data_IF_680940788886
#
_entry.id   IF_680940788886
#
_cell.length_a   1.000
_cell.length_b   1.000
_cell.length_c   1.000
_cell.angle_alpha   90.00
_cell.angle_beta   90.00
_cell.angle_gamma   90.00
#
_symmetry.space_group_name_H-M   'P 1'
#
loop_
_entity.id
_entity.type
_entity.pdbx_description
1 polymer ?
#
# COMPACT_ATOMS: atom_id res chain seq x y z
N UNK A 1 35.50 -1.32 15.95
CA UNK A 1 34.92 -2.13 15.26
C UNK A 1 33.35 -2.03 16.27
N UNK A 2 32.42 -1.44 15.42
CA UNK A 2 31.53 -0.41 16.23
C UNK A 2 30.35 -1.32 16.74
N UNK A 3 30.07 -1.39 18.00
CA UNK A 3 28.91 -1.76 18.19
C UNK A 3 27.56 -1.97 17.78
N UNK A 4 27.43 -0.61 17.37
CA UNK A 4 26.20 -0.22 16.60
C UNK A 4 25.51 -0.95 14.82
N UNK A 5 26.91 -1.48 14.60
CA UNK A 5 26.91 -1.98 12.89
C UNK A 5 26.66 -3.41 13.35
N UNK A 6 26.68 -3.98 14.76
CA UNK A 6 26.11 -5.34 15.09
C UNK A 6 24.73 -5.53 15.10
N UNK A 7 24.34 -4.24 16.19
CA UNK A 7 22.70 -4.04 15.95
C UNK A 7 22.23 -3.96 14.96
N UNK A 8 22.24 -2.97 14.13
CA UNK A 8 21.80 -2.85 12.84
C UNK A 8 21.51 -4.23 11.83
N UNK A 9 22.65 -5.29 12.18
CA UNK A 9 22.52 -6.16 11.14
C UNK A 9 21.62 -7.44 12.09
N UNK A 10 21.43 -7.33 13.34
CA UNK A 10 20.45 -8.21 13.92
C UNK A 10 19.51 -8.12 14.13
N UNK A 11 18.89 -6.72 13.85
CA UNK A 11 17.63 -6.32 13.80
C UNK A 11 17.10 -6.15 12.22
N UNK A 12 17.91 -6.51 11.07
CA UNK A 12 17.28 -6.52 9.72
C UNK A 12 17.30 -8.28 9.68
N UNK A 13 18.36 -9.33 10.06
CA UNK A 13 17.77 -10.47 10.32
C UNK A 13 16.70 -11.01 11.01
N UNK A 14 15.98 -9.93 12.13
CA UNK A 14 15.05 -10.57 12.89
C UNK A 14 13.72 -10.17 11.77
N UNK A 15 13.59 -8.73 11.44
CA UNK A 15 12.47 -8.15 10.51
C UNK A 15 12.81 -9.03 9.32
N UNK A 16 13.40 -9.91 8.59
CA UNK A 16 13.40 -10.59 7.79
C UNK A 16 12.46 -12.14 8.15
N UNK A 17 12.74 -12.55 9.37
CA UNK A 17 12.22 -13.83 10.09
C UNK A 17 11.17 -13.59 10.27
N UNK A 18 10.24 -12.20 10.42
CA UNK A 18 8.79 -12.31 10.90
C UNK A 18 7.97 -12.01 10.45
N UNK A 19 8.26 -11.78 8.50
CA UNK A 19 7.82 -11.55 7.78
C UNK A 19 7.07 -13.32 7.17
N UNK A 20 7.90 -14.43 7.73
CA UNK A 20 7.69 -15.71 7.73
C UNK A 20 6.65 -16.46 7.61
N UNK A 21 5.88 -15.87 9.37
CA UNK A 21 4.95 -16.69 10.17
C UNK A 21 3.96 -16.22 10.55
N UNK A 22 2.69 -16.34 9.88
CA UNK A 22 1.71 -17.05 10.54
C UNK A 22 0.39 -17.18 9.19
N UNK A 23 0.51 -18.33 8.76
CA UNK A 23 -0.36 -19.06 8.10
C UNK A 23 -1.48 -20.06 8.88
N UNK A 24 -2.29 -19.61 9.28
CA UNK A 24 -3.28 -20.14 9.75
C UNK A 24 -4.52 -21.21 9.08
N UNK A 25 -4.39 -22.37 9.55
CA UNK A 25 -4.91 -23.09 8.31
C UNK A 25 -6.56 -23.13 8.49
N UNK A 26 -7.16 -22.73 7.43
CA UNK A 26 -8.64 -22.99 7.83
C UNK A 26 -9.29 -25.02 7.60
N UNK A 27 -10.41 -25.06 8.01
CA UNK A 27 -11.12 -26.06 8.40
C UNK A 27 -10.98 -27.04 7.05
N UNK A 28 -10.63 -27.81 7.22
CA UNK A 28 -10.90 -28.61 5.60
C UNK A 28 -12.08 -29.35 5.29
N UNK A 29 -12.67 -28.88 4.36
CA UNK A 29 -13.93 -29.36 3.87
C UNK A 29 -13.33 -30.42 2.51
N UNK A 30 -13.92 -31.93 2.65
CA UNK A 30 -13.99 -33.20 1.25
C UNK A 30 -14.31 -32.96 0.14
N UNK A 31 -14.05 -31.29 -0.38
CA UNK A 31 -14.71 -31.62 -1.94
C UNK A 31 -13.31 -31.60 -2.81
N UNK A 32 -13.39 -32.25 -3.84
CA UNK A 32 -12.16 -32.12 -5.10
C UNK A 32 -11.33 -30.64 -5.66
N UNK A 33 -10.42 -30.65 -4.81
CA UNK A 33 -9.63 -29.11 -4.53
C UNK A 33 -9.39 -28.57 -5.79
N UNK A 34 -9.94 -28.55 -6.85
CA UNK A 34 -9.64 -28.37 -8.53
C UNK A 34 -11.02 -27.45 -8.35
N UNK A 35 -12.21 -28.69 -7.99
CA UNK A 35 -13.84 -27.56 -7.90
C UNK A 35 -13.85 -26.56 -7.10
N UNK A 36 -12.86 -26.24 -5.86
CA UNK A 36 -13.04 -24.93 -5.15
C UNK A 36 -11.90 -24.67 -6.19
N UNK A 37 -11.14 -24.80 -6.10
CA UNK A 37 -10.08 -23.58 -7.03
C UNK A 37 -10.71 -22.25 -7.75
N UNK A 38 -11.56 -23.51 -9.14
CA UNK A 38 -12.21 -22.98 -10.00
C UNK A 38 -13.40 -21.78 -9.13
N UNK A 39 -14.07 -22.32 -8.55
CA UNK A 39 -14.91 -21.70 -8.16
C UNK A 39 -14.44 -20.59 -7.37
N UNK A 40 -13.39 -20.46 -6.59
CA UNK A 40 -12.85 -19.00 -6.09
C UNK A 40 -11.98 -17.85 -7.11
N UNK A 41 -11.60 -19.06 -7.73
CA UNK A 41 -11.12 -17.92 -9.30
C UNK A 41 -12.38 -17.16 -9.98
N UNK A 42 -13.68 -17.92 -10.29
CA UNK A 42 -14.80 -17.64 -10.58
C UNK A 42 -15.28 -16.15 -9.92
N UNK A 43 -15.45 -16.23 -8.48
CA UNK A 43 -15.51 -15.52 -7.60
C UNK A 43 -14.44 -14.13 -7.86
N UNK A 44 -13.51 -14.75 -8.05
CA UNK A 44 -12.47 -13.31 -8.09
C UNK A 44 -12.68 -12.30 -9.56
N UNK A 45 -12.98 -13.38 -10.54
CA UNK A 45 -12.96 -12.99 -12.11
C UNK A 45 -14.56 -11.57 -11.39
N UNK A 46 -15.35 -11.86 -11.11
CA UNK A 46 -16.63 -11.40 -10.89
C UNK A 46 -16.42 -9.99 -10.31
N UNK A 47 -15.67 -10.16 -8.85
CA UNK A 47 -15.26 -9.13 -8.56
C UNK A 47 -13.56 -8.12 -9.00
N UNK A 48 -13.17 -8.52 -10.04
CA UNK A 48 -12.30 -7.49 -10.44
C UNK A 48 -13.26 -7.13 -11.84
N UNK A 49 -13.94 -7.63 -12.13
CA UNK A 49 -15.01 -6.77 -13.08
C UNK A 49 -15.94 -5.79 -12.48
N UNK A 50 -15.97 -6.09 -11.13
CA UNK A 50 -16.83 -5.22 -10.26
C UNK A 50 -15.98 -3.72 -9.92
N UNK A 51 -14.38 -3.93 -9.82
CA UNK A 51 -13.51 -2.90 -9.89
C UNK A 51 -13.30 -2.19 -11.13
N UNK A 52 -13.54 -3.27 -12.46
CA UNK A 52 -13.26 -2.09 -13.40
C UNK A 52 -14.64 -1.41 -13.67
N UNK A 53 -15.77 -2.01 -13.67
CA UNK A 53 -17.31 -1.22 -12.90
C UNK A 53 -16.94 0.25 -12.57
N UNK A 54 -16.16 0.28 -11.23
CA UNK A 54 -15.96 1.30 -10.31
C UNK A 54 -15.07 2.62 -10.83
N UNK A 55 -14.25 1.85 -11.72
CA UNK A 55 -13.39 2.80 -12.61
C UNK A 55 -14.42 3.93 -13.62
N UNK A 56 -14.86 2.86 -14.09
CA UNK A 56 -15.79 3.91 -15.09
C UNK A 56 -16.95 4.78 -14.72
N UNK A 57 -17.74 4.31 -13.65
CA UNK A 57 -19.10 4.29 -13.70
C UNK A 57 -19.42 4.41 -12.00
N UNK A 58 -18.40 4.74 -11.25
CA UNK A 58 -18.17 4.53 -9.92
C UNK A 58 -18.96 3.50 -9.25
N UNK A 59 -19.36 3.40 -7.67
CA UNK A 59 -20.34 2.18 -7.05
C UNK A 59 -21.08 2.28 -7.45
N UNK A 60 -22.18 3.36 -7.82
CA UNK A 60 -23.64 3.15 -8.11
C UNK A 60 -23.80 2.13 -9.82
N UNK A 61 -22.65 2.02 -10.43
CA UNK A 61 -22.40 1.30 -11.49
C UNK A 61 -22.72 -0.38 -11.19
N UNK A 62 -22.23 -0.93 -10.26
CA UNK A 62 -21.89 -1.70 -9.76
C UNK A 62 -23.62 -2.76 -9.55
N UNK A 63 -24.17 -3.72 -9.92
CA UNK A 63 -25.36 -4.35 -10.53
C UNK A 63 -25.21 -5.56 -10.82
N UNK A 64 -25.66 -6.75 -10.32
CA UNK A 64 -25.37 -8.12 -10.35
C UNK A 64 -25.34 -8.18 -12.33
N UNK A 65 -26.46 -7.10 -13.14
CA UNK A 65 -26.26 -7.76 -14.18
C UNK A 65 -25.17 -6.79 -15.19
N UNK A 66 -24.83 -6.01 -15.05
CA UNK A 66 -23.61 -4.98 -15.24
C UNK A 66 -22.33 -5.83 -15.11
N UNK A 67 -22.00 -6.37 -13.53
CA UNK A 67 -21.00 -6.96 -13.07
C UNK A 67 -20.93 -8.45 -14.23
N UNK A 68 -21.94 -9.12 -14.27
CA UNK A 68 -22.04 -10.18 -14.81
C UNK A 68 -21.84 -10.27 -16.76
N UNK A 69 -22.40 -9.22 -16.94
CA UNK A 69 -21.76 -8.97 -18.40
C UNK A 69 -20.57 -8.60 -18.53
N UNK A 70 -20.01 -7.44 -17.18
CA UNK A 70 -18.32 -7.21 -17.78
C UNK A 70 -17.25 -8.20 -17.47
N UNK A 71 -17.63 -9.78 -16.60
CA UNK A 71 -17.37 -10.85 -16.15
C UNK A 71 -17.19 -11.95 -17.09
N UNK A 72 -18.14 -11.50 -18.05
CA UNK A 72 -18.11 -12.87 -19.04
C UNK A 72 -18.69 -13.74 -18.61
N UNK A 73 -19.61 -13.41 -17.36
CA UNK A 73 -20.43 -15.09 -17.01
C UNK A 73 -21.91 -14.58 -17.09
N UNK A 74 -22.58 -16.06 -17.17
CA UNK A 74 -24.39 -15.90 -16.97
C UNK A 74 -25.04 -15.05 -15.40
N UNK A 75 -25.60 -14.35 -15.74
CA UNK A 75 -26.06 -13.51 -14.63
C UNK A 75 -26.56 -14.32 -13.00
N UNK A 76 -27.12 -15.58 -13.14
CA UNK A 76 -26.97 -16.89 -12.48
C UNK A 76 -26.02 -16.98 -11.45
N UNK A 77 -24.40 -16.90 -12.09
CA UNK A 77 -23.58 -16.75 -11.38
C UNK A 77 -22.91 -15.69 -10.23
N UNK A 78 -23.84 -14.59 -10.47
CA UNK A 78 -23.05 -13.26 -9.73
C UNK A 78 -24.41 -13.65 -8.39
N UNK A 79 -25.11 -14.26 -8.85
CA UNK A 79 -26.74 -14.48 -7.57
C UNK A 79 -26.22 -15.86 -6.87
N UNK A 80 -25.21 -16.85 -7.36
CA UNK A 80 -25.04 -18.04 -6.75
C UNK A 80 -23.71 -17.27 -5.56
N UNK A 81 -22.73 -16.57 -6.12
CA UNK A 81 -21.47 -15.90 -5.21
C UNK A 81 -22.11 -14.91 -4.27
N UNK A 82 -22.88 -14.06 -4.37
CA UNK A 82 -23.29 -13.14 -3.70
C UNK A 82 -24.90 -12.68 -3.94
N UNK A 83 -25.19 -12.79 -2.46
CA UNK A 83 -26.84 -12.58 -2.17
C UNK A 83 -27.48 -11.73 -2.64
N UNK A 84 -26.45 -10.44 -2.43
CA UNK A 84 -27.49 -9.15 -2.65
C UNK A 84 -26.48 -8.65 -3.36
N UNK A 85 -26.78 -6.93 -3.93
CA UNK A 85 -25.82 -6.10 -4.25
C UNK A 85 -24.79 -5.30 -3.08
N UNK A 86 -25.57 -5.57 -1.80
CA UNK A 86 -24.09 -4.63 -0.85
C UNK A 86 -23.21 -5.64 -0.24
N UNK A 87 -23.59 -7.17 -0.38
CA UNK A 87 -22.45 -8.04 -0.20
C UNK A 87 -21.79 -8.03 -1.79
N UNK A 88 -22.15 -7.71 -3.09
CA UNK A 88 -20.71 -7.85 -4.08
C UNK A 88 -20.30 -6.53 -3.71
N UNK A 89 -20.93 -4.74 -3.34
CA UNK A 89 -19.63 -4.20 -3.18
C UNK A 89 -18.82 -4.32 -1.90
N UNK A 90 -19.41 -5.20 -0.65
CA UNK A 90 -18.24 -5.34 0.48
C UNK A 90 -17.56 -6.22 0.31
N UNK A 91 -17.43 -7.35 -0.46
CA UNK A 91 -16.50 -8.00 -0.84
C UNK A 91 -15.67 -7.70 -2.50
N UNK A 92 -16.28 -6.34 -3.22
CA UNK A 92 -15.65 -5.53 -4.34
C UNK A 92 -14.43 -4.85 -3.60
N UNK A 93 -14.85 -4.43 -2.30
CA UNK A 93 -13.89 -3.73 -1.97
C UNK A 93 -13.08 -4.01 -0.63
N UNK A 94 -13.29 -5.61 -0.42
CA UNK A 94 -12.51 -6.24 0.46
C UNK A 94 -11.12 -6.92 -0.36
N UNK A 95 -11.52 -7.04 -1.95
CA UNK A 95 -10.71 -7.09 -2.99
C UNK A 95 -10.16 -5.93 -2.93
N UNK A 96 -10.39 -5.03 -2.72
CA UNK A 96 -9.33 -3.60 -3.59
C UNK A 96 -8.34 -3.33 -2.38
N UNK A 97 -9.05 -3.61 -0.89
CA UNK A 97 -8.23 -3.68 0.21
C UNK A 97 -6.66 -4.60 0.41
N UNK A 98 -6.96 -6.11 -0.04
CA UNK A 98 -6.33 -6.64 0.01
C UNK A 98 -5.08 -7.02 -1.03
N UNK A 99 -5.85 -6.17 -2.28
CA UNK A 99 -4.85 -5.67 -3.28
C UNK A 99 -3.68 -4.48 -3.19
N UNK A 100 -4.48 -3.36 -2.15
CA UNK A 100 -3.67 -2.26 -1.94
C UNK A 100 -2.39 -2.36 -1.09
N UNK A 101 -3.31 -3.53 0.38
CA UNK A 101 -2.10 -3.75 1.11
C UNK A 101 -0.55 -4.81 0.50
N UNK A 102 -1.12 -5.27 -0.64
CA UNK A 102 -0.07 -6.15 -1.40
C UNK A 102 1.12 -5.15 -1.90
N UNK A 103 0.57 -4.39 -2.35
CA UNK A 103 1.20 -3.25 -3.39
C UNK A 103 2.36 -2.46 -2.41
N UNK A 104 1.77 -2.32 -0.83
CA UNK A 104 2.59 -1.48 0.30
C UNK A 104 3.38 -2.67 0.77
N UNK A 105 2.47 -3.95 1.01
CA UNK A 105 4.28 -4.87 1.57
C UNK A 105 5.24 -5.08 0.46
N UNK A 106 4.85 -5.33 -0.82
CA UNK A 106 5.87 -5.46 -1.82
C UNK A 106 6.77 -4.23 -1.88
N UNK A 107 6.48 -3.19 -1.73
CA UNK A 107 7.02 -1.80 -1.68
C UNK A 107 7.91 -1.90 -0.54
N UNK A 108 7.30 -2.00 0.72
CA UNK A 108 8.19 -2.26 1.94
C UNK A 108 9.41 -3.17 1.93
N UNK A 109 9.22 -3.91 1.03
CA UNK A 109 10.25 -5.44 1.12
C UNK A 109 11.32 -4.88 0.22
N UNK A 110 10.70 -3.92 -0.93
CA UNK A 110 11.93 -3.42 -2.18
C UNK A 110 12.41 -2.30 -1.65
N UNK A 111 11.85 -1.66 -0.64
CA UNK A 111 12.32 0.03 0.00
C UNK A 111 13.70 -0.98 1.03
N UNK A 112 13.68 -1.53 1.85
CA UNK A 112 14.60 -2.30 2.79
C UNK A 112 15.91 -3.01 2.40
N UNK A 113 15.74 -3.44 1.31
CA UNK A 113 16.75 -3.98 0.37
C UNK A 113 17.92 -2.89 0.13
N UNK A 114 18.31 -2.08 -0.33
CA UNK A 114 18.54 -1.57 -0.74
C UNK A 114 19.88 -0.58 0.33
N UNK A 115 18.27 -0.39 1.63
CA UNK A 115 18.98 0.73 2.79
C UNK A 115 20.37 -0.56 3.69
N UNK A 116 19.69 -1.60 3.82
CA UNK A 116 20.73 -2.68 4.36
C UNK A 116 22.14 -2.64 3.93
N UNK A 117 22.30 -2.32 1.95
CA UNK A 117 23.64 -2.66 1.11
C UNK A 117 24.20 -1.09 1.23
N UNK A 118 23.60 -0.15 1.34
CA UNK A 118 23.96 0.90 1.69
C UNK A 118 24.52 1.28 2.95
N UNK A 119 23.90 0.60 4.40
CA UNK A 119 24.58 0.20 5.70
C UNK A 119 25.91 -0.40 5.48
N UNK A 120 25.96 -1.59 4.36
CA UNK A 120 27.14 -2.48 4.13
C UNK A 120 28.08 -1.38 3.53
N UNK A 121 28.02 -0.14 2.90
CA UNK A 121 29.03 0.48 1.93
C UNK A 121 30.09 1.20 2.65
N UNK A 122 30.20 1.29 3.51
CA UNK A 122 31.08 2.47 4.29
C UNK A 122 30.11 3.35 4.31
N UNK A 123 29.34 3.81 4.19
CA UNK A 123 28.59 5.71 4.05
C UNK A 123 28.39 5.77 5.36
N UNK A 124 29.02 6.60 6.29
CA UNK A 124 28.45 7.23 7.57
C UNK A 124 27.64 7.96 7.10
N UNK A 125 26.14 7.64 7.55
CA UNK A 125 25.17 8.88 7.64
C UNK A 125 25.01 9.47 8.97
N UNK A 126 26.11 9.43 9.76
CA UNK A 126 26.30 10.85 10.59
C UNK A 126 27.08 11.75 9.85
N UNK A 127 27.44 11.85 8.61
CA UNK A 127 27.95 12.70 8.03
C UNK A 127 27.21 13.34 7.32
N UNK A 128 27.49 15.07 6.63
CA UNK A 128 26.44 15.33 6.09
C UNK A 128 26.12 15.09 4.28
N UNK A 129 27.04 14.12 4.27
CA UNK A 129 27.41 13.77 2.92
C UNK A 129 26.50 12.37 2.51
N UNK A 130 27.05 11.45 3.96
CA UNK A 130 25.97 10.39 3.89
C UNK A 130 24.31 10.58 4.11
N UNK A 131 24.36 11.44 4.88
CA UNK A 131 22.82 11.85 4.63
C UNK A 131 22.05 12.25 3.75
N UNK A 132 23.17 13.48 2.95
CA UNK A 132 22.39 13.54 1.56
C UNK A 132 22.10 12.86 0.82
N UNK A 133 23.11 11.28 0.76
CA UNK A 133 23.28 10.36 -0.13
C UNK A 133 21.79 10.02 0.10
N UNK A 134 21.41 9.31 1.36
CA UNK A 134 20.32 9.15 2.34
C UNK A 134 19.17 9.46 1.42
N UNK A 135 18.65 11.04 1.87
CA UNK A 135 17.86 11.56 1.34
C UNK A 135 17.70 11.44 -0.25
N UNK A 136 19.05 11.66 -0.75
CA UNK A 136 18.62 11.34 -2.73
C UNK A 136 18.07 9.77 -2.63
N UNK A 137 18.42 8.59 -1.78
CA UNK A 137 18.37 7.28 -1.95
C UNK A 137 16.69 7.64 -1.84
N UNK A 138 16.17 8.25 -0.93
CA UNK A 138 15.27 7.71 -0.50
C UNK A 138 13.79 8.41 -1.33
N UNK A 139 14.24 9.91 -1.68
CA UNK A 139 13.80 10.50 -2.72
C UNK A 139 13.36 9.86 -4.24
N UNK A 140 14.46 9.39 -4.80
CA UNK A 140 14.24 8.56 -5.55
C UNK A 140 13.30 7.29 -5.68
N UNK A 141 13.67 6.32 -4.45
CA UNK A 141 12.29 5.45 -4.01
C UNK A 141 11.43 5.85 -4.20
N UNK A 142 11.17 6.84 -3.28
CA UNK A 142 9.60 7.23 -2.93
C UNK A 142 9.04 7.71 -4.89
N UNK A 143 9.58 8.17 -5.00
CA UNK A 143 9.50 8.88 -6.47
C UNK A 143 8.94 7.80 -7.14
N UNK A 144 9.74 6.83 -7.41
CA UNK A 144 9.62 5.83 -8.37
C UNK A 144 8.28 4.65 -7.96
N UNK A 145 8.05 4.84 -6.67
CA UNK A 145 6.79 4.05 -5.79
C UNK A 145 5.58 5.26 -6.29
N UNK A 146 5.79 6.45 -6.71
CA UNK A 146 4.51 6.86 -6.07
C UNK A 146 4.44 7.14 -8.18
N UNK A 147 5.44 7.37 -8.99
CA UNK A 147 5.51 6.75 -10.13
C UNK A 147 4.77 5.49 -10.92
N UNK A 148 4.97 4.58 -10.13
CA UNK A 148 4.28 2.77 -10.71
C UNK A 148 2.81 3.42 -10.13
N UNK A 149 2.28 4.03 -9.32
CA UNK A 149 1.19 3.95 -8.51
C UNK A 149 0.48 4.65 -9.58
N UNK A 150 0.86 6.36 -9.74
CA UNK A 150 0.14 7.19 -10.47
C UNK A 150 -0.33 6.81 -12.34
N UNK A 151 1.01 5.82 -12.84
CA UNK A 151 1.12 5.64 -14.50
C UNK A 151 0.55 4.26 -14.45
N UNK A 152 1.35 3.21 -13.91
CA UNK A 152 0.45 1.79 -14.18
C UNK A 152 -0.95 1.34 -13.48
N UNK A 153 -1.10 2.06 -12.36
CA UNK A 153 -1.99 1.81 -11.46
C UNK A 153 -2.84 2.33 -11.03
N UNK A 154 -3.39 3.53 -12.14
CA UNK A 154 -4.31 4.83 -12.37
C UNK A 154 -5.81 4.63 -11.52
N UNK A 155 -6.07 3.00 -12.42
CA UNK A 155 -7.41 3.02 -12.05
C UNK A 155 -7.43 2.24 -10.71
N UNK A 156 -6.54 1.87 -9.59
CA UNK A 156 -6.99 1.76 -8.03
C UNK A 156 -6.84 2.69 -7.71
N UNK A 157 -5.61 3.70 -8.02
CA UNK A 157 -6.07 4.89 -7.16
C UNK A 157 -7.43 5.99 -7.67
N UNK A 158 -8.49 5.66 -8.74
CA UNK A 158 -9.85 5.57 -8.79
C UNK A 158 -10.41 5.02 -7.99
N UNK A 159 -10.52 3.74 -7.83
CA UNK A 159 -10.52 2.91 -7.02
C UNK A 159 -11.15 3.23 -5.60
N UNK A 160 -9.68 3.68 -5.02
CA UNK A 160 -9.94 4.47 -3.89
C UNK A 160 -10.26 5.66 -3.65
N UNK A 161 -10.71 6.55 -4.59
CA UNK A 161 -11.07 7.70 -4.23
C UNK A 161 -12.88 6.99 -3.79
N UNK A 162 -13.50 6.05 -4.72
CA UNK A 162 -14.67 5.33 -4.76
C UNK A 162 -15.06 4.42 -3.21
N UNK A 163 -13.97 4.12 -2.89
CA UNK A 163 -13.90 3.42 -1.66
C UNK A 163 -13.75 4.58 -0.59
N UNK A 164 -13.01 5.23 -0.35
CA UNK A 164 -13.15 6.15 0.88
C UNK A 164 -14.42 7.15 1.22
N UNK A 165 -14.74 7.85 -0.34
CA UNK A 165 -16.34 8.10 -0.12
C UNK A 165 -17.47 7.24 0.08
N UNK A 166 -17.48 5.53 -0.17
CA UNK A 166 -18.73 4.84 0.57
C UNK A 166 -18.01 4.19 1.98
N UNK A 167 -17.12 4.29 2.14
CA UNK A 167 -16.75 4.06 3.75
C UNK A 167 -17.49 5.21 4.82
N UNK A 168 -17.33 6.60 3.71
CA UNK A 168 -18.04 7.49 4.49
C UNK A 168 -19.82 7.42 4.88
N UNK A 169 -20.17 6.73 3.79
CA UNK A 169 -21.80 6.61 3.67
C UNK A 169 -22.53 5.39 3.68
N UNK A 170 -21.61 4.21 3.99
CA UNK A 170 -21.78 2.75 4.61
C UNK A 170 -20.91 2.43 5.86
N UNK A 171 -21.43 1.86 6.97
CA UNK A 171 -20.73 1.70 7.95
C UNK A 171 -19.97 0.36 7.79
N UNK A 172 -20.73 -0.60 6.61
CA UNK A 172 -19.62 -2.04 6.93
C UNK A 172 -18.62 -1.84 5.84
N UNK A 173 -18.52 -0.56 4.92
CA UNK A 173 -16.57 -0.25 4.48
C UNK A 173 -16.39 0.72 5.30
N UNK A 174 -16.90 1.53 5.93
CA UNK A 174 -16.24 2.20 7.07
C UNK A 174 -15.13 0.96 7.76
N UNK A 175 -15.50 0.43 8.15
CA UNK A 175 -14.70 -0.62 9.55
C UNK A 175 -13.90 -1.50 8.64
N UNK A 176 -13.67 -2.17 7.16
CA UNK A 176 -12.96 -2.42 6.19
C UNK A 176 -11.74 -1.39 6.22
N UNK A 177 -12.30 0.27 5.83
CA UNK A 177 -11.25 1.23 5.62
C UNK A 177 -10.88 1.81 7.14
N UNK A 178 -11.08 1.47 8.32
CA UNK A 178 -10.50 1.53 9.20
C UNK A 178 -9.30 0.43 9.37
N UNK A 179 -9.81 -0.57 8.98
CA UNK A 179 -8.78 -1.90 9.14
C UNK A 179 -7.42 -1.84 8.23
N UNK A 180 -7.89 -1.10 7.31
CA UNK A 180 -6.76 -0.86 5.99
C UNK A 180 -6.07 0.56 6.32
N UNK A 181 -6.57 1.90 6.92
CA UNK A 181 -5.78 2.58 7.23
C UNK A 181 -5.08 2.27 8.72
N UNK A 182 -5.25 1.31 9.25
CA UNK A 182 -4.33 0.59 10.67
C UNK A 182 -3.59 -0.33 10.23
N UNK A 183 -3.27 -0.89 9.59
CA UNK A 183 -2.35 -1.76 8.92
C UNK A 183 -1.40 -0.24 7.71
N UNK A 184 -2.00 0.07 7.33
CA UNK A 184 -1.43 0.93 6.57
C UNK A 184 0.19 1.97 7.58
N UNK A 185 -0.93 2.38 8.66
CA UNK A 185 -0.48 3.43 9.29
C UNK A 185 0.42 2.84 10.12
N UNK A 186 0.35 1.66 10.70
CA UNK A 186 1.06 0.78 11.45
C UNK A 186 2.67 0.57 10.60
N UNK A 187 2.80 0.75 9.68
CA UNK A 187 3.75 -0.01 8.82
C UNK A 187 4.82 1.07 8.74
N UNK A 188 4.07 2.52 8.56
CA UNK A 188 4.49 4.15 8.40
C UNK A 188 5.32 4.15 10.01
N UNK A 189 4.45 4.28 10.79
CA UNK A 189 5.67 4.25 12.40
C UNK A 189 6.22 3.38 12.61
N UNK A 190 6.46 2.18 11.95
CA UNK A 190 7.12 1.04 12.22
C UNK A 190 8.73 1.46 11.60
N UNK A 191 8.76 1.78 10.19
CA UNK A 191 9.40 2.61 9.43
C UNK A 191 10.02 3.98 9.92
N UNK A 192 9.47 4.88 10.48
CA UNK A 192 9.72 5.78 11.11
C UNK A 192 10.60 5.55 12.74
N UNK A 193 10.04 4.53 13.26
CA UNK A 193 10.41 4.54 14.68
C UNK A 193 11.34 3.49 14.67
N UNK A 194 12.18 2.95 13.37
CA UNK A 194 13.11 1.96 13.63
C UNK A 194 13.66 2.23 13.05
N UNK A 195 13.84 2.76 11.49
CA UNK A 195 14.51 3.06 10.46
C UNK A 195 14.81 5.12 10.67
N UNK A 196 13.95 5.24 10.83
CA UNK A 196 14.17 6.46 10.76
C UNK A 196 13.90 7.03 12.04
N UNK A 197 14.43 6.77 13.02
CA UNK A 197 14.47 7.05 14.59
C UNK A 197 13.96 8.19 14.95
N UNK A 198 12.32 8.15 14.85
CA UNK A 198 11.56 9.79 14.94
C UNK A 198 11.25 9.37 16.13
N UNK A 199 11.47 11.02 16.84
CA UNK A 199 11.02 11.42 18.06
C UNK A 199 9.68 11.72 18.40
N UNK A 200 8.86 11.60 17.28
CA UNK A 200 7.50 11.87 16.82
C UNK A 200 6.61 10.70 15.92
N UNK A 201 6.89 9.15 15.88
CA UNK A 201 6.83 8.42 14.22
C UNK A 201 5.38 8.07 14.40
N UNK A 202 4.17 8.30 14.72
CA UNK A 202 2.88 8.38 14.73
C UNK A 202 2.56 9.71 13.86
N UNK A 203 3.20 10.76 14.30
CA UNK A 203 3.45 12.17 13.52
C UNK A 203 3.56 11.87 12.33
N UNK A 204 4.99 11.39 12.13
CA UNK A 204 5.38 11.81 10.70
C UNK A 204 5.18 10.85 10.08
N UNK A 205 4.06 9.68 10.23
CA UNK A 205 3.42 8.79 9.76
C UNK A 205 2.36 9.15 9.40
N UNK A 206 1.32 10.28 9.98
CA UNK A 206 0.25 10.71 9.43
C UNK A 206 0.53 12.01 8.36
N UNK A 207 1.98 12.86 8.75
CA UNK A 207 2.12 13.23 7.70
C UNK A 207 2.85 13.16 6.47
N UNK A 208 3.53 11.76 5.91
CA UNK A 208 3.93 11.19 4.99
C UNK A 208 2.65 10.37 4.40
N UNK A 209 1.74 9.68 5.12
CA UNK A 209 0.18 9.19 4.58
C UNK A 209 -0.43 10.63 4.03
N UNK A 210 -0.60 11.77 4.75
CA UNK A 210 -1.39 12.67 4.43
C UNK A 210 -0.53 13.39 2.85
N UNK A 211 0.48 13.14 2.94
CA UNK A 211 1.43 13.91 1.20
C UNK A 211 1.29 13.10 0.53
N UNK A 212 0.94 11.25 0.18
CA UNK A 212 0.76 10.48 -0.23
C UNK A 212 -0.51 11.09 -0.69
N UNK A 213 -1.64 10.84 -0.17
CA UNK A 213 -2.54 11.12 -0.58
C UNK A 213 -2.76 12.31 -1.52
N UNK A 214 -2.56 13.72 -0.99
CA UNK A 214 -2.00 14.66 -1.62
C UNK A 214 -1.85 14.95 -3.01
N UNK A 215 -0.71 13.88 -3.09
CA UNK A 215 -0.12 13.58 -4.35
C UNK A 215 -0.80 12.79 -5.61
N UNK A 216 -1.29 11.72 -4.85
CA UNK A 216 -1.72 11.05 -6.05
C UNK A 216 -3.08 11.15 -6.08
N UNK A 217 -3.83 12.41 -5.53
CA UNK A 217 -5.28 12.83 -5.76
C UNK A 217 -5.31 13.85 -6.70
N UNK A 218 -3.91 14.71 -6.88
CA UNK A 218 -3.73 16.10 -7.56
C UNK A 218 -3.15 15.40 -8.80
N UNK A 219 -2.32 13.70 -9.22
CA UNK A 219 -2.24 13.28 -10.41
C UNK A 219 -3.36 12.46 -10.77
N UNK A 220 -4.94 12.32 -10.08
CA UNK A 220 -5.96 12.12 -10.84
C UNK A 220 -6.25 13.49 -11.49
N UNK A 221 -6.13 14.14 -10.96
CA UNK A 221 -6.54 15.38 -11.80
C UNK A 221 -5.75 15.78 -13.00
N UNK A 222 -4.74 15.07 -13.28
CA UNK A 222 -3.71 15.60 -14.50
C UNK A 222 -4.40 14.98 -16.01
N UNK A 223 -4.35 15.24 -16.96
CA UNK A 223 -4.27 14.81 -18.04
C UNK A 223 -3.15 14.38 -18.68
N UNK A 224 -1.81 14.28 -18.34
CA UNK A 224 -0.47 13.76 -18.56
C UNK A 224 0.53 13.65 -17.11
N UNK A 225 1.37 12.40 -17.67
CA UNK A 225 1.84 12.07 -16.44
C UNK A 225 3.29 12.34 -17.04
N UNK A 226 3.44 14.03 -17.56
CA UNK A 226 4.80 14.46 -17.78
C UNK A 226 5.23 15.22 -16.96
N UNK A 227 4.28 15.86 -16.25
CA UNK A 227 5.06 16.89 -14.94
C UNK A 227 5.03 15.86 -13.37
N UNK A 228 5.78 15.07 -13.59
CA UNK A 228 6.23 14.45 -11.97
C UNK A 228 7.24 15.07 -12.07
N UNK A 229 7.85 15.74 -12.03
CA UNK A 229 8.72 16.41 -11.89
C UNK A 229 8.64 17.37 -10.05
N UNK A 230 7.50 17.81 -10.71
CA UNK A 230 7.28 18.60 -8.95
C UNK A 230 7.08 17.57 -7.57
N UNK A 231 6.48 16.24 -8.17
CA UNK A 231 6.27 15.17 -6.91
C UNK A 231 7.59 15.19 -6.24
N UNK A 232 8.48 14.92 -7.21
CA UNK A 232 9.56 14.19 -6.63
C UNK A 232 10.49 15.90 -6.10
N UNK A 233 9.92 16.95 -6.41
CA UNK A 233 10.70 18.38 -5.15
C UNK A 233 9.77 18.24 -3.96
N UNK A 234 8.41 17.78 -3.47
CA UNK A 234 7.72 17.44 -2.79
C UNK A 234 8.03 16.65 -1.93
N UNK A 235 8.46 15.37 -2.18
CA UNK A 235 8.95 14.52 -1.75
C UNK A 235 10.09 14.36 -0.76
N UNK A 236 11.08 15.61 -1.51
CA UNK A 236 12.53 15.59 -1.33
C UNK A 236 12.30 16.97 -0.30
N UNK A 237 11.49 17.48 -0.05
CA UNK A 237 11.38 18.80 0.74
C UNK A 237 10.92 17.78 1.90
N UNK A 238 9.70 17.38 2.00
CA UNK A 238 9.45 16.35 3.04
C UNK A 238 10.18 15.63 4.04
N UNK A 239 11.15 14.67 3.34
CA UNK A 239 12.39 13.62 3.32
C UNK A 239 13.55 14.90 3.89
N UNK A 240 13.62 15.80 3.43
CA UNK A 240 14.89 16.52 4.18
C UNK A 240 14.43 17.61 4.82
N UNK A 241 13.20 17.49 5.79
CA UNK A 241 12.62 18.50 6.71
C UNK A 241 12.94 17.44 7.82
N UNK A 242 12.67 15.69 7.50
CA UNK A 242 12.43 14.89 8.58
C UNK A 242 13.94 14.64 9.51
N UNK A 243 14.91 14.57 8.23
CA UNK A 243 16.04 14.33 8.24
C UNK A 243 17.08 14.86 9.38
N UNK A 244 16.82 16.25 9.21
CA UNK A 244 17.75 17.57 10.62
C UNK A 244 17.48 16.52 11.93
N UNK A 245 16.09 16.02 12.33
CA UNK A 245 15.94 15.70 13.77
C UNK A 245 16.55 14.14 14.02
N UNK A 246 16.72 13.07 12.74
CA UNK A 246 16.95 12.15 13.26
C UNK A 246 19.11 11.73 13.03
N UNK A 247 19.28 12.90 13.36
CA UNK A 247 21.27 13.25 13.31
C UNK A 247 21.30 13.75 14.71
N UNK A 248 20.57 14.23 15.96
CA UNK A 248 20.70 15.05 17.09
C UNK A 248 20.70 13.62 17.99
N UNK A 249 20.12 12.73 17.64
CA UNK A 249 20.10 11.44 18.28
C UNK A 249 20.90 10.24 18.40
N UNK A 250 21.83 10.64 17.27
CA UNK A 250 23.52 9.88 16.92
C UNK A 250 24.38 10.37 17.95
N UNK A 251 24.07 11.59 18.27
CA UNK A 251 25.54 12.11 19.46
C UNK A 251 25.03 12.15 20.72
N UNK A 252 25.24 10.69 20.96
CA UNK A 252 25.71 10.14 22.15
C UNK A 252 26.93 9.48 22.41
#
# INVERSE_FOLDING_TARGET
MNSSNEYAREFMMTVAGQAEVEKTKPLEYQGRKASRAKSEQRRRLILEAALRIVVHEGVRGIRHRAVAKEAGVPLAATTYYFKDIDELIVDTFTLYTEKALSTVNEFTHQFYQPMSTMAGSGHDITTPEGQKDLIDFMVEQLTLFMREQIVAQRDMLVVEQAFRYEAIVNERIRELAKLHRTVIFDRAVEFFSQVAQSPEPAADAEILLGLFHSLEYRALLMDQADDLSQYTNTIRRYVSLLLPNLLDQIKL
#
